data_IF_176772379370
#
_entry.id   IF_176772379370
#
_cell.length_a   1.000
_cell.length_b   1.000
_cell.length_c   1.000
_cell.angle_alpha   90.00
_cell.angle_beta   90.00
_cell.angle_gamma   90.00
#
_symmetry.space_group_name_H-M   'P 1'
#
loop_
_entity.id
_entity.type
_entity.pdbx_description
1 polymer ?
#
# COMPACT_ATOMS: atom_id res chain seq x y z
N UNK A 1 2.80 -20.71 -25.10
CA UNK A 1 2.64 -20.37 -23.73
C UNK A 1 1.47 -19.30 -22.96
N UNK A 2 1.59 -19.50 -22.04
CA UNK A 2 0.60 -19.25 -20.74
C UNK A 2 0.81 -18.29 -19.73
N UNK A 3 0.11 -17.25 -19.71
CA UNK A 3 0.74 -15.96 -19.06
C UNK A 3 1.36 -15.89 -18.34
N UNK A 4 1.41 -17.18 -16.87
CA UNK A 4 2.22 -17.93 -16.11
C UNK A 4 3.53 -18.12 -16.68
N UNK A 5 3.74 -19.06 -17.28
CA UNK A 5 4.93 -19.01 -18.25
C UNK A 5 5.51 -17.87 -18.59
N UNK A 6 4.97 -16.80 -19.46
CA UNK A 6 5.43 -16.06 -20.13
C UNK A 6 6.10 -14.90 -19.01
N UNK A 7 5.16 -14.62 -17.46
CA UNK A 7 5.61 -14.04 -16.32
C UNK A 7 6.96 -14.69 -15.58
N UNK A 8 6.60 -16.04 -15.58
CA UNK A 8 7.95 -16.61 -14.73
C UNK A 8 9.61 -16.18 -16.18
N UNK A 9 9.35 -16.10 -17.89
CA UNK A 9 10.21 -15.98 -18.48
C UNK A 9 10.85 -14.76 -18.04
N UNK A 10 9.69 -13.64 -17.56
CA UNK A 10 10.15 -12.22 -17.71
C UNK A 10 11.03 -12.13 -16.27
N UNK A 11 10.62 -12.65 -15.13
CA UNK A 11 11.11 -12.84 -13.71
C UNK A 11 12.55 -13.34 -14.20
N UNK A 12 13.02 -14.40 -14.86
CA UNK A 12 13.85 -15.21 -15.01
C UNK A 12 15.18 -14.51 -15.45
N UNK A 13 14.48 -13.32 -16.34
CA UNK A 13 14.95 -12.70 -17.72
C UNK A 13 15.50 -11.03 -16.37
N UNK A 14 15.46 -10.84 -15.76
CA UNK A 14 15.09 -10.08 -14.82
C UNK A 14 16.19 -9.74 -13.74
N UNK A 15 17.00 -8.89 -13.76
CA UNK A 15 17.50 -8.67 -12.43
C UNK A 15 17.19 -7.69 -11.71
N UNK A 16 16.97 -6.24 -11.59
CA UNK A 16 16.31 -5.35 -11.20
C UNK A 16 14.65 -5.43 -10.72
N UNK A 17 14.15 -6.08 -10.60
CA UNK A 17 12.66 -5.62 -10.19
C UNK A 17 12.14 -4.62 -8.94
N UNK A 18 10.94 -3.75 -9.69
CA UNK A 18 10.54 -3.57 -8.54
C UNK A 18 8.76 -3.45 -8.29
N UNK A 19 8.21 -3.82 -7.36
CA UNK A 19 7.25 -4.28 -7.13
C UNK A 19 6.18 -2.72 -6.62
N UNK A 20 4.79 -2.32 -7.57
CA UNK A 20 4.20 -1.15 -7.35
C UNK A 20 2.56 -1.85 -6.86
N UNK A 21 2.55 -1.93 -5.85
CA UNK A 21 1.21 -2.30 -5.02
C UNK A 21 0.31 -1.62 -4.47
N UNK A 22 -1.29 -1.61 -4.48
CA UNK A 22 -2.05 -1.00 -3.80
C UNK A 22 -3.24 -2.28 -2.89
N UNK A 23 -4.00 -1.37 -2.46
CA UNK A 23 -4.73 -2.25 -1.78
C UNK A 23 -5.47 -3.60 -2.40
N UNK A 24 -5.87 -3.49 -3.06
CA UNK A 24 -6.15 -5.47 -3.91
C UNK A 24 -4.88 -6.15 -3.36
N UNK A 25 -3.25 -5.85 -3.33
CA UNK A 25 -2.89 -6.71 -3.34
C UNK A 25 -2.88 -7.91 -1.71
N UNK A 26 -3.68 -7.37 -0.51
CA UNK A 26 -3.88 -7.51 0.58
C UNK A 26 -5.46 -7.63 0.88
N UNK A 27 -5.77 -8.32 -0.23
CA UNK A 27 -7.34 -8.56 -0.49
C UNK A 27 -7.58 -10.14 -0.16
N UNK A 28 -6.63 -10.89 0.14
CA UNK A 28 -6.35 -12.33 -0.32
C UNK A 28 -5.37 -12.80 1.83
N UNK A 29 -5.87 -11.50 1.98
CA UNK A 29 -5.29 -10.84 3.90
C UNK A 29 -6.70 -10.82 4.41
N UNK A 30 -7.98 -10.58 3.57
CA UNK A 30 -9.19 -10.09 4.58
C UNK A 30 -8.94 -8.58 4.76
N UNK A 31 -8.40 -7.45 4.35
CA UNK A 31 -7.93 -6.48 4.34
C UNK A 31 -8.84 -6.23 2.71
N UNK A 32 -10.54 -5.22 2.38
CA UNK A 32 -10.94 -5.06 1.94
C UNK A 32 -10.36 -4.14 0.80
N UNK A 33 -10.54 -4.41 -0.15
CA UNK A 33 -9.68 -2.75 -0.98
C UNK A 33 -10.69 -1.43 -0.90
N UNK A 34 -10.51 -0.77 -1.20
CA UNK A 34 -11.27 1.23 -1.45
C UNK A 34 -12.49 0.95 -2.64
N UNK A 35 -12.36 0.46 -3.50
CA UNK A 35 -13.37 0.83 -5.14
C UNK A 35 -13.84 -0.30 -5.65
N UNK A 36 -13.22 -1.62 -4.77
CA UNK A 36 -13.73 -3.36 -5.11
C UNK A 36 -14.85 -3.40 -5.04
N UNK A 37 -15.69 -4.34 -5.76
CA UNK A 37 -17.34 -4.55 -5.54
C UNK A 37 -17.41 -4.83 -3.82
N UNK A 38 -16.83 -5.15 -3.01
CA UNK A 38 -16.70 -5.18 -1.48
C UNK A 38 -16.18 -4.09 -0.94
N UNK A 39 -15.47 -3.53 -1.74
CA UNK A 39 -14.75 -2.09 -1.45
C UNK A 39 -15.39 -1.35 -0.26
N UNK A 40 -14.37 -0.46 0.58
CA UNK A 40 -14.70 0.27 1.88
C UNK A 40 -15.65 1.81 1.47
N UNK A 41 -15.59 2.28 -0.29
CA UNK A 41 -16.54 3.17 -0.32
C UNK A 41 -18.11 2.66 -0.95
N UNK A 42 -18.20 0.81 -1.28
CA UNK A 42 -19.27 0.79 -1.25
C UNK A 42 -20.34 0.32 -0.04
N UNK A 43 -19.42 0.09 1.10
CA UNK A 43 -20.28 0.17 2.36
C UNK A 43 -21.02 1.50 2.86
N UNK A 44 -22.38 0.57 3.57
CA UNK A 44 -22.87 1.92 3.86
C UNK A 44 -22.06 2.70 5.12
N UNK A 45 -21.82 3.94 4.97
CA UNK A 45 -21.17 4.46 6.19
C UNK A 45 -22.37 6.15 6.15
N UNK A 46 -21.78 6.85 7.36
CA UNK A 46 -22.65 8.25 7.53
C UNK A 46 -21.87 9.09 6.83
N UNK A 47 -20.38 8.90 6.26
CA UNK A 47 -19.96 10.26 5.66
C UNK A 47 -19.12 8.99 4.45
N UNK A 48 -18.92 9.97 3.25
CA UNK A 48 -17.62 9.44 2.35
C UNK A 48 -16.76 8.91 2.74
N UNK A 49 -15.80 7.84 2.72
CA UNK A 49 -14.78 7.54 3.08
C UNK A 49 -13.61 7.94 3.14
N UNK A 50 -13.66 8.59 1.52
CA UNK A 50 -12.41 9.77 1.05
C UNK A 50 -12.59 11.21 2.12
N UNK A 51 -13.67 11.21 2.71
CA UNK A 51 -14.14 12.49 3.29
C UNK A 51 -13.88 12.05 5.10
N UNK A 52 -14.35 11.12 5.31
CA UNK A 52 -13.53 10.71 6.67
C UNK A 52 -12.40 10.50 6.60
N UNK A 53 -11.52 10.02 5.64
CA UNK A 53 -9.96 9.90 5.83
C UNK A 53 -9.11 11.03 5.10
N UNK A 54 -9.76 12.58 5.80
CA UNK A 54 -9.41 13.65 5.23
C UNK A 54 -8.57 14.45 6.54
N UNK A 55 -7.68 15.48 6.18
CA UNK A 55 -7.07 16.06 6.91
C UNK A 55 -8.54 16.78 7.58
N UNK A 56 -9.18 17.65 7.22
CA UNK A 56 -9.99 18.56 7.74
C UNK A 56 -11.42 18.18 8.47
N UNK A 57 -11.49 15.96 8.18
CA UNK A 57 -12.39 15.84 9.33
C UNK A 57 -11.73 15.33 10.26
N UNK A 58 -10.67 14.62 10.06
CA UNK A 58 -9.69 14.52 11.34
C UNK A 58 -9.55 15.24 12.45
N UNK A 59 -9.17 16.83 12.20
CA UNK A 59 -9.21 17.97 13.30
C UNK A 59 -10.63 18.28 13.41
N UNK A 60 -11.59 18.02 12.54
CA UNK A 60 -13.35 18.75 12.53
C UNK A 60 -14.11 17.38 13.61
N UNK A 61 -13.96 16.44 13.18
CA UNK A 61 -14.17 15.42 13.60
C UNK A 61 -13.59 14.46 14.40
N UNK A 62 -12.78 14.72 15.04
CA UNK A 62 -11.98 13.54 15.80
C UNK A 62 -12.63 12.11 16.33
N UNK A 63 -13.81 12.28 16.88
CA UNK A 63 -14.38 11.16 17.35
C UNK A 63 -15.03 10.27 16.47
N UNK A 64 -15.74 10.78 15.34
CA UNK A 64 -16.03 10.19 14.12
C UNK A 64 -14.68 9.77 13.36
N UNK A 65 -13.69 10.18 13.24
CA UNK A 65 -12.44 9.74 12.16
C UNK A 65 -11.91 8.41 13.18
N UNK A 66 -11.80 8.62 14.62
CA UNK A 66 -11.05 7.57 15.45
C UNK A 66 -12.46 5.89 15.39
N UNK A 67 -13.70 6.55 15.64
CA UNK A 67 -14.78 5.71 15.63
C UNK A 67 -14.60 4.66 14.22
N UNK A 68 -14.69 5.20 12.77
CA UNK A 68 -14.00 4.47 12.03
C UNK A 68 -12.78 3.83 11.53
N UNK A 69 -11.34 4.79 12.29
CA UNK A 69 -10.41 3.97 12.14
C UNK A 69 -10.22 2.84 12.95
N UNK A 70 -10.42 2.66 14.14
CA UNK A 70 -10.23 1.80 15.34
C UNK A 70 -11.37 0.48 14.63
N UNK A 71 -12.69 0.30 13.99
CA UNK A 71 -13.51 -0.16 14.23
C UNK A 71 -12.87 -0.65 12.67
N UNK A 72 -12.45 -0.05 11.41
CA UNK A 72 -12.48 -0.52 10.06
C UNK A 72 -11.10 -0.84 9.72
N UNK A 73 -10.41 0.03 10.06
CA UNK A 73 -8.38 0.00 9.91
C UNK A 73 -7.73 -1.27 10.82
N UNK A 74 -7.95 -0.78 12.21
CA UNK A 74 -6.87 -1.51 13.06
C UNK A 74 -8.00 -2.75 13.78
N UNK A 75 -9.45 -2.84 13.64
CA UNK A 75 -9.58 -4.08 13.87
C UNK A 75 -9.47 -5.28 13.23
N UNK A 76 -9.03 -5.62 11.83
CA UNK A 76 -8.10 -6.23 10.98
C UNK A 76 -6.86 -7.19 11.57
N UNK A 77 -7.16 -8.19 11.80
CA UNK A 77 -5.87 -9.24 12.17
C UNK A 77 -5.72 -9.86 11.15
N UNK A 78 -4.83 -9.08 9.71
CA UNK A 78 -4.82 -9.59 8.79
C UNK A 78 -3.58 -9.89 9.08
N UNK A 79 -3.23 -11.45 8.01
CA UNK A 79 -1.79 -11.96 8.04
C UNK A 79 -1.07 -11.64 6.71
N UNK A 80 0.23 -11.78 6.34
CA UNK A 80 0.87 -11.40 5.04
C UNK A 80 -0.18 -12.70 4.04
N UNK A 81 -0.37 -12.56 2.74
CA UNK A 81 -0.31 -13.27 2.09
C UNK A 81 0.52 -14.10 1.13
N UNK A 82 0.22 -15.32 0.13
CA UNK A 82 1.32 -15.86 -0.92
C UNK A 82 1.65 -14.11 -1.70
N UNK A 83 1.20 -13.32 -1.84
CA UNK A 83 1.84 -12.50 -2.58
C UNK A 83 2.97 -11.71 -1.77
N UNK A 84 2.64 -11.43 -0.57
CA UNK A 84 4.16 -10.71 0.35
C UNK A 84 4.62 -11.87 1.10
N UNK A 85 4.90 -13.10 1.06
CA UNK A 85 5.87 -13.98 0.98
C UNK A 85 6.30 -14.44 0.14
N UNK A 86 5.60 -14.37 -1.27
CA UNK A 86 6.84 -14.41 -2.63
C UNK A 86 7.67 -13.08 -3.00
N UNK A 87 7.04 -11.81 -2.45
CA UNK A 87 8.04 -10.92 -2.73
C UNK A 87 8.72 -10.97 -1.93
N UNK A 88 9.00 -11.39 -0.74
CA UNK A 88 9.89 -11.49 0.19
C UNK A 88 11.10 -12.84 -0.18
N UNK A 89 10.49 -13.28 -0.98
CA UNK A 89 11.64 -14.35 -1.31
C UNK A 89 12.55 -13.62 -2.50
N UNK A 90 11.89 -13.04 -3.17
CA UNK A 90 12.30 -12.44 -4.64
C UNK A 90 13.61 -11.42 -4.20
N UNK A 91 13.08 -10.46 -3.41
CA UNK A 91 13.62 -9.81 -2.73
C UNK A 91 15.49 -10.63 -1.96
N UNK A 92 15.40 -11.29 -1.19
CA UNK A 92 16.00 -12.38 -0.71
C UNK A 92 16.82 -13.10 -1.67
N UNK A 93 16.39 -13.35 -2.98
CA UNK A 93 17.07 -14.37 -4.01
C UNK A 93 17.87 -12.69 -4.76
N UNK A 94 17.76 -11.39 -4.08
CA UNK A 94 18.60 -10.52 -5.03
C UNK A 94 17.75 -9.87 -6.43
N UNK A 95 16.43 -10.29 -6.47
CA UNK A 95 15.80 -10.11 -7.46
C UNK A 95 15.26 -8.76 -7.54
N UNK A 96 14.16 -9.06 -6.37
CA UNK A 96 13.04 -7.60 -6.43
C UNK A 96 14.77 -7.06 -5.31
N UNK A 97 14.01 -5.76 -5.85
CA UNK A 97 15.37 -4.38 -5.24
C UNK A 97 14.05 -3.79 -4.55
N UNK A 98 12.96 -3.26 -4.76
CA UNK A 98 12.22 -2.73 -4.13
C UNK A 98 10.51 -2.79 -4.04
N UNK A 99 10.08 -2.40 -3.02
CA UNK A 99 8.34 -2.57 -2.59
C UNK A 99 8.51 -1.50 -2.63
N UNK A 100 7.07 -0.50 -3.64
CA UNK A 100 7.09 0.69 -3.74
C UNK A 100 5.13 0.51 -2.92
N UNK A 101 4.79 0.91 -2.12
CA UNK A 101 3.47 0.26 -1.72
C UNK A 101 2.35 1.53 -0.88
N UNK A 102 1.14 1.63 -1.41
CA UNK A 102 0.11 2.45 -1.26
C UNK A 102 -0.62 2.21 -0.18
N UNK A 103 -0.60 0.33 0.53
CA UNK A 103 -0.91 0.26 1.63
C UNK A 103 -0.02 0.65 3.19
N UNK A 104 -0.84 0.68 4.03
CA UNK A 104 -0.57 1.20 5.45
C UNK A 104 -0.41 -0.01 6.50
N UNK A 105 -0.62 -1.17 5.95
CA UNK A 105 -1.09 -2.12 6.82
C UNK A 105 0.08 -2.84 7.41
N UNK A 106 1.35 -2.59 7.22
CA UNK A 106 2.78 -3.22 7.11
C UNK A 106 2.58 -4.61 7.11
N UNK A 107 1.66 -5.51 5.84
CA UNK A 107 2.43 -6.23 5.49
C UNK A 107 3.23 -7.73 4.96
N UNK A 108 3.83 -6.10 4.41
CA UNK A 108 5.38 -6.25 3.46
C UNK A 108 6.16 -6.61 4.79
N UNK A 109 6.37 -5.58 5.23
CA UNK A 109 7.03 -6.11 6.61
C UNK A 109 7.03 -7.03 7.54
N UNK A 110 5.82 -7.48 7.67
CA UNK A 110 5.40 -8.74 8.20
C UNK A 110 5.69 -9.66 7.16
N UNK A 111 5.69 -10.18 6.13
CA UNK A 111 6.35 -11.06 5.61
C UNK A 111 7.91 -11.26 5.53
N UNK A 112 8.90 -10.20 5.96
CA UNK A 112 10.35 -10.27 5.89
C UNK A 112 10.47 -9.34 4.63
N UNK A 113 9.87 -8.87 4.20
CA UNK A 113 10.33 -7.70 2.99
C UNK A 113 10.81 -6.33 4.20
N UNK A 114 12.26 -5.73 3.62
CA UNK A 114 13.19 -4.92 3.91
C UNK A 114 13.39 -3.62 3.01
N UNK A 115 13.02 -3.70 2.04
CA UNK A 115 13.36 -2.07 0.76
C UNK A 115 12.05 -1.82 0.84
N UNK A 116 10.65 -1.22 1.35
CA UNK A 116 9.78 -0.99 1.44
C UNK A 116 9.62 0.95 1.25
N UNK A 117 8.80 1.19 0.27
CA UNK A 117 8.63 2.84 0.20
C UNK A 117 7.06 2.35 0.68
N UNK A 118 6.48 2.92 1.88
CA UNK A 118 4.91 3.25 2.40
C UNK A 118 4.74 4.61 1.68
N UNK A 119 4.26 4.93 0.24
CA UNK A 119 3.86 6.34 0.20
C UNK A 119 2.84 6.91 0.88
N UNK A 120 2.15 6.23 1.41
CA UNK A 120 0.80 6.60 2.27
C UNK A 120 0.74 6.33 3.88
N UNK A 121 2.21 6.28 4.16
CA UNK A 121 2.70 6.46 5.66
C UNK A 121 2.21 4.94 5.92
N UNK A 122 2.29 4.50 7.60
CA UNK A 122 2.15 3.19 8.14
C UNK A 122 1.20 3.72 9.27
N UNK A 123 0.35 2.55 9.53
CA UNK A 123 -1.13 2.86 10.72
C UNK A 123 -0.25 2.07 12.01
N UNK A 124 0.69 1.61 11.68
CA UNK A 124 1.95 1.16 13.34
C UNK A 124 2.74 1.99 14.13
N UNK A 125 2.68 3.61 13.67
CA UNK A 125 3.21 4.45 14.41
C UNK A 125 2.27 5.56 14.50
N UNK A 126 2.49 6.88 15.30
CA UNK A 126 1.77 7.87 15.76
C UNK A 126 1.88 8.95 16.24
N UNK A 127 1.70 10.09 16.25
CA UNK A 127 2.29 11.27 16.61
C UNK A 127 1.54 12.58 17.06
N UNK A 128 2.05 13.16 18.14
CA UNK A 128 1.41 14.03 18.98
C UNK A 128 0.89 15.26 17.66
N UNK A 129 0.13 16.10 17.03
CA UNK A 129 -0.10 16.86 16.32
C UNK A 129 0.80 18.50 17.09
N UNK A 130 0.70 18.47 18.03
CA UNK A 130 1.10 19.35 18.76
C UNK A 130 2.77 19.93 19.02
N UNK A 131 3.39 18.58 20.09
CA UNK A 131 4.64 18.46 20.32
C UNK A 131 5.55 17.73 19.49
N UNK A 132 4.83 16.69 18.76
CA UNK A 132 5.71 15.75 18.02
C UNK A 132 6.35 14.63 18.75
N UNK A 133 5.35 14.25 19.71
CA UNK A 133 5.86 13.05 20.81
C UNK A 133 5.32 11.94 19.57
N UNK A 134 6.08 10.71 19.99
CA UNK A 134 5.53 9.56 19.00
C UNK A 134 4.62 8.73 20.02
N UNK A 135 4.37 7.93 19.83
CA UNK A 135 3.09 6.91 20.24
C UNK A 135 2.95 5.77 19.26
N UNK A 136 3.01 4.14 20.42
CA UNK A 136 2.91 3.06 18.98
C UNK A 136 1.41 2.99 19.31
N UNK A 137 1.13 1.60 18.36
CA UNK A 137 -0.26 1.10 18.37
C UNK A 137 -1.09 0.68 19.52
N UNK A 138 -0.29 -0.07 20.81
CA UNK A 138 -0.94 -0.05 22.02
C UNK A 138 -1.24 0.61 22.74
N UNK A 139 -0.26 2.21 22.67
CA UNK A 139 -1.19 3.17 23.25
C UNK A 139 -2.60 3.81 22.36
N UNK A 140 -2.60 3.27 21.27
CA UNK A 140 -3.70 3.85 20.73
C UNK A 140 -4.92 2.93 20.94
N UNK A 141 -4.59 1.55 21.04
CA UNK A 141 -5.20 0.52 21.32
C UNK A 141 -6.10 0.68 22.92
N UNK A 142 -5.22 0.99 23.94
CA UNK A 142 -5.93 1.34 25.03
C UNK A 142 -6.49 2.76 25.58
N UNK A 143 -6.12 3.35 24.50
CA UNK A 143 -6.78 5.04 24.59
C UNK A 143 -8.23 4.94 24.83
N UNK A 144 -9.10 6.37 25.30
CA UNK A 144 -10.08 6.74 24.83
C UNK A 144 -10.41 6.53 23.47
N UNK A 145 -11.73 6.57 22.72
CA UNK A 145 -11.91 6.94 21.28
C UNK A 145 -11.31 7.80 20.84
N UNK A 146 -10.61 8.62 21.16
CA UNK A 146 -9.63 9.54 20.99
C UNK A 146 -9.02 9.66 21.56
N UNK A 147 -7.46 9.77 20.88
CA UNK A 147 -6.57 9.45 21.83
C UNK A 147 -5.55 10.61 21.87
N UNK A 148 -5.16 11.54 22.46
CA UNK A 148 -4.63 12.62 23.70
C UNK A 148 -3.58 12.39 23.68
N UNK A 149 -2.04 13.77 23.78
CA UNK A 149 -0.75 13.19 24.11
C UNK A 149 -1.06 12.74 25.93
N UNK A 150 -0.29 12.49 26.47
CA UNK A 150 -0.13 12.34 27.96
C UNK A 150 0.60 14.18 28.49
N UNK A 151 1.50 14.27 27.60
CA UNK A 151 2.09 15.65 27.78
C UNK A 151 1.91 16.69 27.89
N UNK A 152 1.08 16.82 26.59
CA UNK A 152 0.72 18.68 26.20
C UNK A 152 -0.86 18.69 25.94
N UNK A 153 -1.49 17.27 25.97
CA UNK A 153 -3.23 17.10 25.61
C UNK A 153 -2.76 16.90 24.19
N UNK A 154 -2.63 16.80 23.00
CA UNK A 154 -2.68 17.35 21.91
C UNK A 154 -3.10 16.27 21.21
N UNK A 155 -4.02 16.44 20.03
CA UNK A 155 -4.49 15.08 19.48
C UNK A 155 -3.39 14.52 19.39
N UNK A 156 -3.52 12.96 19.06
CA UNK A 156 -2.34 12.27 18.63
C UNK A 156 -3.24 11.55 17.12
N UNK A 157 -2.49 11.69 16.32
CA UNK A 157 -2.56 10.97 14.57
C UNK A 157 -1.69 9.96 14.31
N UNK A 158 -2.32 8.75 13.25
CA UNK A 158 -1.99 8.05 13.34
C UNK A 158 -0.71 8.52 11.88
N UNK A 159 0.58 7.79 11.57
CA UNK A 159 1.17 8.48 10.35
C UNK A 159 1.19 7.95 9.29
N UNK A 160 -0.23 8.03 8.88
CA UNK A 160 -1.07 7.90 7.26
C UNK A 160 -1.50 9.36 6.85
N UNK A 161 -0.88 9.05 5.34
CA UNK A 161 -1.28 10.19 4.64
C UNK A 161 -2.46 10.04 4.36
N UNK A 162 -3.55 11.00 5.32
CA UNK A 162 -4.91 11.84 4.89
C UNK A 162 -4.77 12.52 3.92
N UNK A 163 -6.21 12.56 2.95
CA UNK A 163 -6.55 13.19 1.93
C UNK A 163 -6.36 14.57 2.49
N UNK A 164 -5.60 15.66 1.53
CA UNK A 164 -5.25 16.82 1.44
C UNK A 164 -3.76 16.94 1.90
N UNK A 165 -3.40 15.84 2.49
CA UNK A 165 -1.87 16.21 3.20
C UNK A 165 -1.00 15.33 1.85
N UNK A 166 0.41 16.54 1.85
CA UNK A 166 1.36 15.59 0.98
C UNK A 166 2.16 14.80 1.50
N UNK A 167 2.33 13.74 0.17
CA UNK A 167 2.98 12.58 0.64
C UNK A 167 4.55 12.96 1.07
N UNK A 168 5.52 12.04 1.71
CA UNK A 168 6.84 12.82 1.94
C UNK A 168 7.34 12.84 0.90
N UNK A 169 8.08 13.42 0.42
CA UNK A 169 8.86 13.77 -0.40
C UNK A 169 10.42 12.88 -0.60
N UNK A 170 11.00 12.76 0.63
CA UNK A 170 12.44 11.77 0.50
C UNK A 170 11.86 9.95 0.16
N UNK A 171 10.41 9.56 0.65
CA UNK A 171 9.83 8.53 -0.01
C UNK A 171 9.25 8.48 -1.01
N UNK A 172 8.78 9.63 -2.07
CA UNK A 172 8.29 9.90 -3.21
C UNK A 172 9.71 9.83 -4.55
N UNK A 173 10.73 10.51 -3.99
CA UNK A 173 12.26 10.62 -4.80
C UNK A 173 12.74 9.31 -4.70
N UNK A 174 12.92 8.52 -3.61
CA UNK A 174 13.49 7.35 -3.64
C UNK A 174 12.55 6.18 -4.20
N UNK A 175 11.33 6.22 -4.12
CA UNK A 175 10.57 5.60 -5.12
C UNK A 175 10.42 5.42 -6.38
N UNK A 176 10.39 6.45 -6.52
CA UNK A 176 11.07 7.13 -7.97
C UNK A 176 12.23 6.34 -8.64
N UNK A 177 13.00 6.99 -7.93
CA UNK A 177 14.72 6.30 -8.22
C UNK A 177 14.53 4.81 -8.69
N UNK A 178 14.16 4.04 -8.14
CA UNK A 178 14.44 2.87 -7.88
C UNK A 178 13.03 2.01 -9.20
N UNK A 179 11.98 2.89 -9.42
CA UNK A 179 11.49 2.54 -10.96
C UNK A 179 11.70 2.75 -11.79
N UNK A 180 13.04 4.22 -11.54
CA UNK A 180 13.69 4.51 -12.96
C UNK A 180 15.04 3.91 -13.19
N UNK A 181 15.33 2.57 -12.59
CA UNK A 181 16.55 1.97 -12.29
C UNK A 181 16.03 0.36 -12.75
N UNK A 182 14.69 0.19 -12.69
CA UNK A 182 14.16 -1.46 -12.74
C UNK A 182 14.15 -1.13 -14.45
N UNK A 183 14.66 -2.88 -14.71
CA UNK A 183 14.47 -3.66 -15.83
C UNK A 183 12.98 -4.15 -15.73
N UNK A 184 12.34 -4.71 -14.83
CA UNK A 184 11.22 -5.06 -14.46
C UNK A 184 9.75 -3.99 -13.26
N UNK A 185 8.93 -4.18 -13.83
CA UNK A 185 8.35 -3.37 -13.43
C UNK A 185 6.75 -4.48 -12.83
N UNK A 186 6.37 -4.73 -11.91
CA UNK A 186 5.01 -5.27 -11.24
C UNK A 186 4.33 -4.10 -10.92
N UNK A 187 3.11 -4.12 -11.76
CA UNK A 187 2.03 -3.28 -10.62
C UNK A 187 0.95 -4.14 -10.29
N UNK A 188 0.65 -4.19 -9.55
CA UNK A 188 -0.55 -5.00 -8.46
C UNK A 188 -1.48 -4.58 -8.26
N UNK A 189 -2.55 -4.76 -7.95
CA UNK A 189 -3.92 -4.51 -6.87
C UNK A 189 -4.16 -3.00 -6.80
N UNK A 190 -3.58 -2.25 -7.86
CA UNK A 190 -4.01 -0.71 -7.85
C UNK A 190 -4.85 -0.63 -9.11
N UNK A 191 -6.30 0.61 -8.60
CA UNK A 191 -6.65 1.52 -10.36
C UNK A 191 -5.81 2.35 -10.53
N UNK A 192 -4.58 2.69 -9.91
CA UNK A 192 -3.93 4.03 -10.73
C UNK A 192 -4.54 5.40 -10.82
N UNK A 193 -5.38 5.23 -9.58
CA UNK A 193 -6.03 6.67 -10.04
C UNK A 193 -5.82 7.91 -8.89
N UNK A 194 -5.28 7.43 -7.71
CA UNK A 194 -4.44 8.36 -7.08
C UNK A 194 -3.33 9.09 -7.52
N UNK A 195 -3.30 10.16 -7.16
CA UNK A 195 -1.87 11.14 -7.19
C UNK A 195 -1.26 11.40 -5.97
N UNK A 196 -0.51 11.67 -5.90
CA UNK A 196 0.68 11.60 -6.95
C UNK A 196 1.56 10.38 -7.14
N UNK A 197 0.73 8.95 -6.05
CA UNK A 197 1.54 7.86 -6.32
C UNK A 197 1.18 7.03 -7.85
N UNK A 198 0.32 7.01 -8.61
CA UNK A 198 0.27 6.59 -9.93
C UNK A 198 1.02 7.62 -10.90
N UNK A 199 2.09 8.85 -10.61
CA UNK A 199 2.47 9.35 -11.74
C UNK A 199 4.09 9.02 -11.73
N UNK A 200 4.36 8.31 -10.35
CA UNK A 200 5.52 7.55 -10.50
C UNK A 200 5.90 6.53 -11.33
N UNK A 201 4.86 5.82 -11.64
CA UNK A 201 4.67 4.70 -12.75
C UNK A 201 5.63 5.74 -14.40
N UNK A 202 5.53 7.05 -14.20
CA UNK A 202 6.04 7.39 -15.52
C UNK A 202 7.87 7.42 -15.35
N UNK A 203 8.26 7.49 -14.20
CA UNK A 203 9.41 6.96 -14.69
C UNK A 203 10.29 5.51 -15.11
N UNK A 204 9.02 4.74 -15.38
CA UNK A 204 9.53 3.34 -15.78
C UNK A 204 10.00 3.08 -17.63
N UNK A 205 10.96 2.94 -17.69
CA UNK A 205 11.75 3.00 -19.07
C UNK A 205 12.54 1.43 -19.06
N UNK A 206 12.10 0.46 -17.90
CA UNK A 206 12.73 -0.70 -18.50
C UNK A 206 11.81 -1.57 -19.60
N UNK A 207 12.42 -2.85 -19.90
CA UNK A 207 11.87 -3.81 -20.46
C UNK A 207 10.51 -4.00 -20.40
N UNK A 208 10.00 -4.55 -19.10
CA UNK A 208 8.77 -5.74 -18.66
C UNK A 208 7.99 -4.90 -17.63
N UNK A 209 7.18 -4.31 -18.49
CA UNK A 209 5.81 -3.78 -17.82
C UNK A 209 4.54 -4.76 -17.26
N UNK A 210 4.42 -5.51 -16.07
CA UNK A 210 3.54 -6.27 -16.16
C UNK A 210 2.53 -6.11 -15.17
N UNK A 211 1.22 -5.97 -15.30
CA UNK A 211 0.04 -5.49 -14.64
C UNK A 211 -0.68 -6.73 -14.20
N UNK A 212 -0.71 -7.26 -12.68
CA UNK A 212 -1.82 -8.23 -11.77
C UNK A 212 -2.82 -7.54 -11.24
N UNK A 213 -3.46 -7.31 -12.22
CA UNK A 213 -5.50 -6.58 -11.38
C UNK A 213 -6.38 -7.23 -12.07
N UNK A 214 -7.22 -7.53 -11.38
CA UNK A 214 -8.55 -7.88 -11.78
C UNK A 214 -9.10 -7.21 -12.88
N UNK A 215 -9.05 -5.39 -12.68
CA UNK A 215 -9.69 -4.32 -14.25
C UNK A 215 -7.93 -4.15 -14.27
N UNK A 216 -8.10 -3.87 -15.53
CA UNK A 216 -7.05 -2.83 -16.84
C UNK A 216 -6.93 -1.57 -15.84
N UNK A 217 -5.64 -1.05 -15.33
CA UNK A 217 -5.92 0.10 -14.83
C UNK A 217 -6.08 1.75 -15.90
N UNK A 218 -6.87 2.44 -15.69
CA UNK A 218 -7.12 3.25 -16.17
C UNK A 218 -6.36 3.93 -17.43
N UNK A 219 -5.31 3.99 -16.78
CA UNK A 219 -3.86 4.63 -17.29
C UNK A 219 -2.61 4.27 -18.39
N UNK A 220 -3.02 5.08 -19.37
CA UNK A 220 -1.90 4.64 -20.03
C UNK A 220 -0.79 3.85 -20.11
N UNK A 221 -0.68 2.92 -20.68
CA UNK A 221 0.82 2.27 -20.11
C UNK A 221 0.82 0.97 -21.01
N UNK A 222 2.08 1.32 -20.86
CA UNK A 222 2.96 -0.05 -22.43
C UNK A 222 2.98 -1.53 -21.62
N UNK A 223 1.74 -1.96 -21.47
CA UNK A 223 2.26 -3.03 -20.33
C UNK A 223 2.29 -4.04 -21.91
N UNK A 224 3.54 -5.50 -20.99
CA UNK A 224 3.55 -6.30 -21.87
C UNK A 224 2.86 -7.64 -21.33
N UNK A 225 2.32 -7.46 -20.40
CA UNK A 225 1.58 -8.34 -19.73
C UNK A 225 0.72 -8.36 -18.68
N UNK A 226 -0.60 -8.60 -18.85
CA UNK A 226 -1.74 -8.22 -18.12
C UNK A 226 -2.24 -9.42 -17.68
N UNK A 227 -2.67 -10.23 -16.65
CA UNK A 227 -3.07 -10.99 -15.88
C UNK A 227 -4.30 -10.62 -14.93
N UNK A 228 -5.22 -11.00 -14.96
CA UNK A 228 -6.41 -10.52 -14.78
C UNK A 228 -6.92 -11.65 -12.96
N UNK A 229 -5.93 -11.89 -13.01
CA UNK A 229 -6.20 -12.66 -10.77
C UNK A 229 -5.76 -12.83 -9.99
N UNK A 230 -6.17 -12.94 -9.07
CA UNK A 230 -5.73 -12.62 -7.56
C UNK A 230 -4.14 -12.63 -7.46
N UNK A 231 -3.79 -11.58 -6.95
CA UNK A 231 -1.89 -11.45 -6.94
C UNK A 231 -1.47 -12.25 -6.00
N UNK A 232 -1.75 -12.75 -4.92
CA UNK A 232 -1.46 -13.68 -4.24
C UNK A 232 -1.24 -15.21 -5.21
N UNK A 233 -2.27 -15.60 -5.60
CA UNK A 233 -2.47 -16.98 -6.84
C UNK A 233 -1.43 -16.97 -7.90
N UNK A 234 -1.37 -15.45 -8.30
CA UNK A 234 -0.23 -15.55 -9.41
C UNK A 234 0.97 -15.71 -9.13
N UNK A 235 1.06 -14.66 -7.64
CA UNK A 235 2.91 -14.80 -7.44
C UNK A 235 3.19 -16.00 -6.69
N UNK A 236 2.57 -16.76 -6.28
CA UNK A 236 2.36 -18.26 -5.38
C UNK A 236 2.90 -19.19 -6.25
N UNK A 237 2.80 -19.04 -7.73
CA UNK A 237 3.01 -20.23 -8.81
C UNK A 237 4.77 -20.22 -9.10
N UNK A 238 4.84 -19.09 -8.76
CA UNK A 238 6.48 -18.19 -9.51
C UNK A 238 7.50 -18.72 -8.47
N UNK A 239 8.32 -19.54 -9.37
CA UNK A 239 9.24 -19.87 -8.40
C UNK A 239 10.92 -18.40 -8.66
N UNK A 240 11.66 -19.43 -7.88
CA UNK A 240 12.64 -18.21 -7.66
C UNK A 240 14.35 -18.57 -7.49
#
# INVERSE_FOLDING_TARGET
MTNLEKLQEMIDNSNNIVFFGGAGVSTESGIPDFRGTNGLYNQECKYNPEEMLSLSFFIAHPDEFYNFYKNKLLSLNAKPNAAHFKLAELEKAGKLKAIITQNIDGLHQAAGSKNIYELHGSMHSYHCTKCGKEFDMDYILNSKLVPYCDDCHGLVKPDIVLYQENLDFEVLANARREIAKADMLIVAGTSLSVYPAAGLLDAFFGKYLVVINKDMPKKDLHVKLYIDEPVGEVLDKITV
#
